data_IF_414941128466
#
_entry.id   IF_414941128466
#
_cell.length_a   1.000
_cell.length_b   1.000
_cell.length_c   1.000
_cell.angle_alpha   90.00
_cell.angle_beta   90.00
_cell.angle_gamma   90.00
#
_symmetry.space_group_name_H-M   'P 1'
#
loop_
_entity.id
_entity.type
_entity.pdbx_description
1 polymer ?
#
# COMPACT_ATOMS: atom_id res chain seq x y z
N UNK A 1 -29.32 11.29 -5.97
CA UNK A 1 -30.59 11.48 -5.65
C UNK A 1 -30.88 11.69 -4.27
N UNK A 2 -31.40 13.05 -3.62
CA UNK A 2 -31.76 12.99 -2.24
C UNK A 2 -32.51 12.78 -1.68
N UNK A 3 -32.17 11.87 -0.60
CA UNK A 3 -33.36 10.92 0.26
C UNK A 3 -34.40 11.50 0.92
N UNK A 4 -35.73 11.25 0.21
CA UNK A 4 -36.94 11.91 0.80
C UNK A 4 -37.09 12.07 2.29
N UNK A 5 -36.94 10.40 3.07
CA UNK A 5 -36.62 9.99 4.03
C UNK A 5 -36.25 10.75 5.54
N UNK A 6 -35.10 11.37 5.04
CA UNK A 6 -33.88 11.83 5.84
C UNK A 6 -33.85 13.42 5.62
N UNK A 7 -33.68 14.53 6.38
CA UNK A 7 -33.02 16.07 5.72
C UNK A 7 -31.94 15.98 5.74
N UNK A 8 -31.31 16.65 4.69
CA UNK A 8 -30.57 16.48 3.85
C UNK A 8 -29.35 17.11 4.74
N UNK A 9 -29.50 17.81 5.70
CA UNK A 9 -28.13 18.30 6.79
C UNK A 9 -27.64 17.07 7.58
N UNK A 10 -28.61 15.91 7.63
CA UNK A 10 -28.16 14.86 8.50
C UNK A 10 -27.52 13.72 7.40
N UNK A 11 -28.16 13.49 6.40
CA UNK A 11 -27.69 12.83 5.99
C UNK A 11 -26.46 13.03 4.85
N UNK A 12 -26.10 14.72 4.60
CA UNK A 12 -24.65 14.92 4.65
C UNK A 12 -24.21 15.84 5.69
N UNK A 13 -23.84 15.35 7.23
CA UNK A 13 -23.15 16.10 7.90
C UNK A 13 -22.02 16.04 8.03
N UNK A 14 -21.05 15.10 7.74
CA UNK A 14 -20.22 15.01 7.81
C UNK A 14 -19.34 15.05 6.10
N UNK A 15 -20.16 15.81 5.22
CA UNK A 15 -19.86 16.60 3.98
C UNK A 15 -19.10 18.27 4.18
N UNK A 16 -18.35 18.53 3.49
CA UNK A 16 -18.21 20.12 3.47
C UNK A 16 -18.43 20.71 1.93
N UNK A 17 -18.48 21.70 1.59
CA UNK A 17 -18.16 22.61 0.59
C UNK A 17 -16.99 22.71 0.51
N UNK A 18 -16.46 23.44 -0.64
CA UNK A 18 -15.39 23.73 -0.70
C UNK A 18 -15.36 24.78 -1.78
N UNK A 19 -15.05 25.77 -1.66
CA UNK A 19 -14.63 26.89 -2.63
C UNK A 19 -13.74 26.35 -3.98
N UNK A 20 -12.91 25.87 -3.46
CA UNK A 20 -11.91 24.90 -4.82
C UNK A 20 -11.29 24.20 -4.22
N UNK A 21 -11.08 22.95 -5.04
CA UNK A 21 -10.80 21.97 -4.54
C UNK A 21 -9.43 21.69 -4.67
N UNK A 22 -8.51 22.61 -5.24
CA UNK A 22 -6.99 22.70 -5.86
C UNK A 22 -6.24 23.48 -4.70
N UNK A 23 -7.00 24.52 -3.79
CA UNK A 23 -6.57 25.35 -3.56
C UNK A 23 -7.48 25.89 -1.53
N UNK A 24 -8.55 25.27 -1.23
CA UNK A 24 -8.83 25.41 -0.10
C UNK A 24 -8.08 24.43 0.90
N UNK A 25 -8.24 24.83 1.93
CA UNK A 25 -7.07 24.17 3.38
C UNK A 25 -8.01 22.88 3.40
N UNK A 26 -7.23 21.73 3.55
CA UNK A 26 -7.66 20.62 4.35
C UNK A 26 -6.96 19.85 4.99
N UNK A 27 -7.09 19.80 6.57
CA UNK A 27 -6.01 19.35 7.46
C UNK A 27 -6.36 17.94 7.08
N UNK A 28 -5.10 17.31 6.77
CA UNK A 28 -4.80 15.50 6.68
C UNK A 28 -5.16 15.03 8.03
N UNK A 29 -5.40 15.59 9.36
CA UNK A 29 -5.21 15.04 10.72
C UNK A 29 -6.49 15.55 11.56
N UNK A 30 -7.53 16.02 10.14
CA UNK A 30 -8.61 16.40 10.84
C UNK A 30 -9.69 14.94 11.05
N UNK A 31 -10.56 14.38 12.17
CA UNK A 31 -11.28 13.62 11.79
C UNK A 31 -11.14 12.09 11.65
N UNK A 32 -9.18 11.64 11.74
CA UNK A 32 -9.39 10.54 11.73
C UNK A 32 -9.67 9.39 12.12
N UNK A 33 -10.36 8.07 11.21
CA UNK A 33 -10.12 6.99 11.72
C UNK A 33 -9.47 6.28 13.27
N UNK A 34 -9.76 5.55 13.79
CA UNK A 34 -9.77 4.99 14.84
C UNK A 34 -7.97 4.19 14.36
N UNK A 35 -8.44 3.47 13.37
CA UNK A 35 -7.09 2.57 12.58
C UNK A 35 -6.32 3.52 12.24
N UNK A 36 -6.00 4.52 11.89
CA UNK A 36 -5.01 5.24 11.73
C UNK A 36 -3.77 5.44 12.79
N UNK A 37 -4.47 5.07 13.75
CA UNK A 37 -3.36 5.37 15.27
C UNK A 37 -2.55 3.98 15.24
N UNK A 38 -3.03 2.96 14.45
CA UNK A 38 -2.37 1.88 14.78
C UNK A 38 -0.97 1.46 12.89
N UNK A 39 -1.06 2.41 12.48
CA UNK A 39 -0.29 2.79 11.46
C UNK A 39 0.65 3.19 11.55
N UNK A 40 1.83 2.99 11.05
CA UNK A 40 3.30 3.33 10.83
C UNK A 40 3.30 4.62 10.56
N UNK A 41 3.69 6.29 10.45
CA UNK A 41 3.92 7.01 9.29
C UNK A 41 5.31 7.33 9.06
N UNK A 42 5.72 7.88 8.34
CA UNK A 42 7.59 8.03 7.84
C UNK A 42 7.39 9.63 7.79
N UNK A 43 8.23 9.72 8.27
CA UNK A 43 8.54 12.10 8.05
C UNK A 43 8.67 11.96 7.04
N UNK A 44 9.93 11.34 6.47
CA UNK A 44 10.45 11.47 5.22
C UNK A 44 10.92 9.62 4.43
N UNK A 45 9.65 9.61 3.75
CA UNK A 45 9.72 8.31 3.39
C UNK A 45 11.13 7.97 2.06
N UNK A 46 11.54 9.35 1.33
CA UNK A 46 11.81 8.75 0.37
C UNK A 46 13.44 8.80 0.78
N UNK A 47 13.54 9.82 1.54
CA UNK A 47 14.99 9.30 2.04
C UNK A 47 15.21 8.35 2.61
N UNK A 48 14.63 7.87 3.91
CA UNK A 48 14.69 6.56 4.66
C UNK A 48 14.48 5.42 3.43
N UNK A 49 13.96 5.71 2.66
CA UNK A 49 13.94 4.89 0.99
C UNK A 49 15.73 4.20 0.42
N UNK A 50 16.43 5.63 0.29
CA UNK A 50 17.14 5.57 -0.14
C UNK A 50 18.50 4.98 0.54
N UNK A 51 18.24 5.62 2.11
CA UNK A 51 19.24 5.25 2.86
C UNK A 51 19.30 3.91 3.53
N UNK A 52 17.78 3.23 3.25
CA UNK A 52 17.51 1.25 3.44
C UNK A 52 18.62 0.66 2.22
N UNK A 53 17.85 1.18 0.50
CA UNK A 53 18.23 0.15 -0.42
C UNK A 53 20.01 0.80 -0.45
N UNK A 54 20.84 2.15 -0.13
CA UNK A 54 21.77 2.28 0.01
C UNK A 54 22.95 1.05 0.92
N UNK A 55 22.41 1.03 2.52
CA UNK A 55 22.45 -0.02 3.41
C UNK A 55 22.84 -1.76 2.79
N UNK A 56 21.79 -1.64 2.45
CA UNK A 56 21.50 -3.40 1.51
C UNK A 56 22.45 -3.18 0.64
N UNK A 57 22.91 -2.36 -0.33
CA UNK A 57 23.79 -2.61 -1.05
C UNK A 57 25.23 -2.64 -0.62
N UNK A 58 25.44 -1.90 0.54
CA UNK A 58 27.08 -2.46 1.06
C UNK A 58 26.72 -3.13 1.61
N UNK A 59 25.87 -4.19 2.05
CA UNK A 59 25.91 -5.57 3.03
C UNK A 59 26.16 -5.35 4.09
N UNK A 60 25.49 -3.88 4.56
CA UNK A 60 25.46 -3.41 6.39
C UNK A 60 24.11 -3.72 6.77
N UNK A 61 23.84 -4.42 7.49
CA UNK A 61 23.11 -4.43 8.68
C UNK A 61 23.45 -3.57 9.67
N UNK A 62 21.76 -3.37 10.36
CA UNK A 62 21.16 -2.39 10.95
C UNK A 62 22.40 -1.87 12.50
N UNK A 63 23.29 -3.21 12.58
CA UNK A 63 24.20 -3.09 13.92
C UNK A 63 25.92 -3.09 13.48
N UNK A 64 25.50 -3.17 11.93
CA UNK A 64 27.01 -2.78 11.19
C UNK A 64 28.53 -3.96 11.20
N UNK A 65 27.99 -5.26 11.83
CA UNK A 65 28.63 -6.70 11.47
C UNK A 65 27.40 -7.03 10.84
N UNK A 66 28.37 -7.55 9.45
CA UNK A 66 27.78 -8.00 8.62
C UNK A 66 28.01 -9.19 8.10
N UNK A 67 27.46 -10.50 8.42
CA UNK A 67 27.74 -11.99 8.08
C UNK A 67 26.68 -11.85 7.20
N UNK A 68 26.97 -11.30 5.64
CA UNK A 68 26.06 -11.92 4.22
C UNK A 68 26.38 -12.38 3.57
N UNK A 69 25.78 -13.89 3.53
CA UNK A 69 25.89 -14.51 2.18
C UNK A 69 25.61 -14.31 0.73
N UNK A 70 27.31 -14.42 0.36
CA UNK A 70 27.47 -14.35 -1.20
C UNK A 70 26.48 -14.45 -2.31
N UNK A 71 25.71 -14.09 -3.45
CA UNK A 71 25.04 -14.56 -4.20
C UNK A 71 25.49 -16.62 -4.88
N UNK A 72 25.10 -17.03 -4.75
CA UNK A 72 25.50 -18.55 -5.56
C UNK A 72 25.79 -19.73 -4.89
N UNK A 73 25.52 -19.26 -3.14
CA UNK A 73 25.96 -20.08 -1.97
C UNK A 73 24.94 -20.82 -1.90
N UNK A 74 25.23 -22.46 -1.68
CA UNK A 74 23.90 -23.15 -1.22
C UNK A 74 24.16 -22.94 0.52
N UNK A 75 23.00 -22.81 1.06
CA UNK A 75 22.69 -22.08 2.50
C UNK A 75 21.52 -23.86 2.82
N UNK A 76 21.76 -23.51 4.26
CA UNK A 76 20.72 -24.06 5.05
C UNK A 76 20.42 -23.03 5.73
N UNK A 77 18.69 -23.10 5.60
CA UNK A 77 18.04 -21.92 6.43
C UNK A 77 17.42 -22.18 7.91
N UNK A 78 17.53 -22.25 9.14
CA UNK A 78 16.94 -22.52 10.14
C UNK A 78 16.32 -21.27 10.98
N UNK A 79 14.48 -21.15 10.04
CA UNK A 79 13.85 -20.54 10.40
C UNK A 79 12.54 -20.89 11.65
N UNK A 80 12.86 -19.93 12.84
CA UNK A 80 12.22 -19.70 14.41
C UNK A 80 10.85 -19.53 14.10
N UNK A 81 10.21 -20.49 15.19
CA UNK A 81 8.25 -20.01 14.24
C UNK A 81 7.75 -20.11 14.00
N UNK A 82 7.94 -21.10 12.70
CA UNK A 82 7.18 -21.84 11.92
C UNK A 82 6.38 -22.50 11.74
N UNK A 83 5.37 -22.48 11.00
CA UNK A 83 3.56 -23.65 11.52
C UNK A 83 4.59 -24.88 11.40
N UNK A 84 3.93 -25.89 11.87
CA UNK A 84 4.43 -27.32 12.08
C UNK A 84 3.48 -27.55 10.65
N UNK A 85 2.41 -27.21 10.32
CA UNK A 85 1.74 -27.68 8.83
C UNK A 85 2.26 -26.86 7.56
N UNK A 86 2.65 -27.77 6.94
CA UNK A 86 3.79 -27.71 5.85
C UNK A 86 2.76 -27.54 5.07
N UNK A 87 1.77 -28.12 4.63
CA UNK A 87 0.55 -27.49 3.84
C UNK A 87 0.05 -26.06 3.59
N UNK A 88 0.56 -25.29 4.83
CA UNK A 88 0.15 -24.21 4.58
C UNK A 88 1.07 -23.33 3.61
N UNK A 89 2.55 -23.72 4.14
CA UNK A 89 3.45 -22.81 3.74
C UNK A 89 4.55 -23.49 2.09
N UNK A 90 3.80 -24.34 1.91
CA UNK A 90 4.21 -25.37 0.80
C UNK A 90 3.38 -26.12 0.13
N UNK A 91 3.12 -25.88 -1.04
CA UNK A 91 2.39 -26.73 -2.29
C UNK A 91 3.12 -27.47 -3.04
N UNK A 92 2.76 -29.18 -2.92
CA UNK A 92 3.37 -29.93 -3.53
C UNK A 92 3.79 -29.82 -5.15
N UNK A 93 2.91 -28.55 -5.74
CA UNK A 93 2.80 -28.77 -6.73
C UNK A 93 4.09 -27.27 -7.34
N UNK A 94 4.34 -26.19 -6.21
CA UNK A 94 4.97 -24.93 -6.29
C UNK A 94 6.25 -24.92 -5.76
N UNK A 95 7.13 -24.42 -5.89
CA UNK A 95 8.97 -24.30 -5.33
C UNK A 95 8.51 -23.32 -4.48
N UNK A 96 9.33 -23.69 -3.39
CA UNK A 96 9.04 -22.46 -1.80
C UNK A 96 10.65 -21.59 -2.59
N UNK A 97 10.41 -20.01 -2.36
CA UNK A 97 10.49 -19.02 -2.52
C UNK A 97 11.01 -18.66 -1.50
N UNK A 98 11.80 -17.91 -0.57
CA UNK A 98 12.29 -17.13 0.36
C UNK A 98 12.86 -15.56 -0.37
N UNK A 99 12.34 -14.67 0.89
CA UNK A 99 13.22 -13.51 0.38
C UNK A 99 13.43 -12.65 1.97
N UNK A 100 14.49 -12.46 2.02
CA UNK A 100 14.99 -11.30 3.17
C UNK A 100 13.40 -10.07 2.96
N UNK A 101 13.41 -9.49 4.49
CA UNK A 101 12.53 -8.35 4.57
C UNK A 101 13.58 -7.45 4.63
N UNK A 102 13.79 -6.31 3.82
CA UNK A 102 14.10 -4.89 4.61
C UNK A 102 13.78 -4.23 5.53
N UNK A 103 14.79 -3.68 6.23
CA UNK A 103 14.46 -2.70 7.26
C UNK A 103 12.90 -2.46 7.52
N UNK A 104 12.14 -2.39 8.83
CA UNK A 104 10.41 -1.84 8.86
C UNK A 104 9.49 -2.21 7.55
N UNK A 105 10.03 -3.27 6.85
CA UNK A 105 9.04 -3.85 5.84
C UNK A 105 7.63 -4.64 6.49
N UNK A 106 8.18 -4.94 7.56
CA UNK A 106 7.17 -5.70 8.80
C UNK A 106 5.84 -5.34 9.16
N UNK A 107 6.19 -3.63 9.36
CA UNK A 107 5.55 -2.51 9.67
C UNK A 107 4.26 -2.17 8.40
N UNK A 108 2.80 -2.17 9.30
CA UNK A 108 1.88 -1.67 8.32
C UNK A 108 1.59 -0.23 7.64
N UNK A 109 1.61 0.32 6.93
CA UNK A 109 1.13 1.51 6.96
C UNK A 109 -0.10 1.83 5.96
N UNK A 110 -0.34 3.25 5.67
CA UNK A 110 -0.86 3.78 3.93
C UNK A 110 -0.18 3.69 3.01
N UNK A 111 -0.33 2.30 2.48
CA UNK A 111 0.08 2.52 1.15
C UNK A 111 -0.65 3.30 -0.11
N UNK A 112 0.34 3.56 -0.79
CA UNK A 112 -0.32 4.50 -2.06
C UNK A 112 0.25 3.51 -3.65
N UNK A 113 -0.41 3.35 -4.12
CA UNK A 113 0.27 2.60 -6.05
C UNK A 113 -0.61 2.99 -6.62
N UNK A 114 0.31 3.44 -8.08
CA UNK A 114 0.14 3.69 -9.42
C UNK A 114 -0.57 2.33 -9.80
N UNK A 115 -2.18 2.27 -10.10
CA UNK A 115 -2.36 1.17 -11.12
C UNK A 115 -2.85 1.54 -12.60
N UNK A 116 -2.79 0.34 -13.31
CA UNK A 116 -3.52 0.92 -14.64
C UNK A 116 -4.51 -0.28 -14.45
N UNK A 117 -5.91 -0.31 -15.16
CA UNK A 117 -6.67 -1.08 -15.73
C UNK A 117 -6.50 -1.95 -16.46
N UNK A 118 -6.27 -3.18 -16.73
CA UNK A 118 -6.26 -3.99 -18.04
C UNK A 118 -7.28 -3.87 -18.88
N UNK A 119 -6.78 -3.68 -20.23
CA UNK A 119 -7.82 -3.68 -21.32
C UNK A 119 -8.74 -4.86 -22.09
N UNK A 120 -8.05 -6.15 -21.37
CA UNK A 120 -9.20 -6.83 -21.91
C UNK A 120 -10.25 -7.14 -20.95
N UNK A 121 -10.14 -6.59 -19.61
CA UNK A 121 -11.31 -6.41 -18.69
C UNK A 121 -12.33 -5.65 -18.72
N UNK A 122 -13.70 -5.93 -18.76
CA UNK A 122 -14.63 -4.81 -19.09
C UNK A 122 -15.26 -4.80 -17.76
N UNK A 123 -15.16 -5.34 -16.73
CA UNK A 123 -16.22 -5.54 -15.80
C UNK A 123 -15.59 -4.57 -15.21
N UNK A 124 -17.10 -4.45 -14.30
CA UNK A 124 -16.52 -3.04 -13.31
C UNK A 124 -15.69 -3.12 -12.15
N UNK A 125 -14.95 -2.58 -11.71
CA UNK A 125 -13.97 -2.41 -10.65
C UNK A 125 -14.03 -1.61 -9.76
N UNK A 126 -14.87 -2.11 -8.35
CA UNK A 126 -15.39 -0.78 -7.69
C UNK A 126 -14.67 -0.81 -6.29
N UNK A 127 -14.30 0.42 -6.11
CA UNK A 127 -14.00 0.89 -5.04
C UNK A 127 -13.97 0.36 -3.76
N UNK A 128 -13.43 -0.51 -2.75
CA UNK A 128 -13.80 -0.60 -1.72
C UNK A 128 -13.90 -2.73 -1.43
N UNK A 129 -14.34 -2.75 -2.67
CA UNK A 129 -14.11 -4.15 -3.17
C UNK A 129 -13.02 -5.02 -2.64
N UNK A 130 -13.52 -5.86 -2.26
CA UNK A 130 -12.12 -7.00 -1.93
C UNK A 130 -11.14 -7.88 -3.39
N UNK A 131 -9.61 -7.26 -3.05
CA UNK A 131 -9.16 -7.77 -4.41
C UNK A 131 -7.80 -8.41 -3.88
N UNK A 132 -7.57 -9.40 -4.74
CA UNK A 132 -6.24 -9.78 -4.35
C UNK A 132 -4.85 -8.88 -5.11
N UNK A 133 -4.06 -8.13 -4.49
CA UNK A 133 -2.89 -7.41 -5.01
C UNK A 133 -1.60 -8.91 -5.01
N UNK A 134 -1.03 -8.71 -5.53
CA UNK A 134 0.13 -9.25 -5.61
C UNK A 134 1.34 -7.91 -5.79
N UNK A 135 2.32 -7.62 -4.45
CA UNK A 135 2.88 -6.28 -4.76
C UNK A 135 4.05 -7.17 -4.42
N UNK A 136 5.13 -6.71 -5.19
CA UNK A 136 6.38 -7.99 -5.53
C UNK A 136 6.11 -8.91 -5.47
N UNK A 137 6.62 -9.45 -3.87
CA UNK A 137 6.89 -10.80 -3.65
C UNK A 137 5.92 -11.15 -2.69
N UNK A 138 4.78 -10.17 -2.30
CA UNK A 138 4.16 -10.27 -1.10
C UNK A 138 2.31 -10.27 -1.99
N UNK A 139 1.40 -11.64 -1.57
CA UNK A 139 -0.05 -12.11 -1.98
C UNK A 139 -0.99 -11.03 -0.98
N UNK A 140 -1.45 -9.77 -1.10
CA UNK A 140 -2.32 -9.55 -0.20
C UNK A 140 -4.13 -9.68 -0.62
N UNK A 141 -4.65 -9.81 0.73
CA UNK A 141 -5.92 -9.09 0.15
C UNK A 141 -6.57 -8.09 0.99
N UNK A 142 -6.93 -7.00 -0.49
CA UNK A 142 -7.23 -5.39 0.22
C UNK A 142 -8.55 -5.47 -0.16
N UNK A 143 -8.96 -4.10 0.44
CA UNK A 143 -9.87 -3.05 -0.06
C UNK A 143 -9.80 -2.06 -0.77
N UNK A 144 -9.08 -1.67 -1.83
CA UNK A 144 -8.59 -0.49 -2.81
C UNK A 144 -9.46 0.47 -2.29
N UNK A 145 -9.08 2.04 -2.06
CA UNK A 145 -9.69 3.24 -2.64
C UNK A 145 -9.10 3.61 -3.64
N UNK A 146 -10.21 4.40 -4.88
CA UNK A 146 -9.24 4.80 -5.79
C UNK A 146 -9.47 6.21 -5.86
N UNK A 147 -8.21 6.92 -6.33
CA UNK A 147 -8.61 7.96 -6.45
C UNK A 147 -7.78 8.78 -7.88
N UNK A 148 -7.90 9.93 -8.12
CA UNK A 148 -7.27 10.43 -9.32
C UNK A 148 -5.52 10.62 -9.08
N UNK A 149 -5.24 10.31 -10.29
CA UNK A 149 -3.75 10.29 -10.31
C UNK A 149 -3.17 11.46 -10.90
N UNK A 150 -3.21 12.97 -9.96
CA UNK A 150 -2.97 14.15 -10.13
C UNK A 150 -1.88 14.56 -9.53
N UNK A 151 -0.50 15.93 -9.99
CA UNK A 151 0.51 16.03 -9.48
C UNK A 151 0.13 16.23 -8.13
N UNK A 152 0.88 16.68 -7.00
CA UNK A 152 0.69 17.14 -5.60
C UNK A 152 0.11 18.43 -5.39
N UNK A 153 -0.81 18.54 -5.31
CA UNK A 153 -1.48 20.14 -5.52
C UNK A 153 -0.83 21.08 -4.27
N UNK A 154 -1.89 22.40 -3.82
CA UNK A 154 -1.25 22.76 -2.99
C UNK A 154 -1.72 22.15 -1.37
N UNK A 155 -2.78 21.99 -1.12
CA UNK A 155 -3.64 21.17 -0.24
C UNK A 155 -3.35 19.50 -0.19
N UNK A 156 -2.69 19.08 -1.51
CA UNK A 156 -2.48 17.75 -1.69
C UNK A 156 -3.81 16.91 -1.25
N UNK A 157 -4.93 17.07 -1.61
CA UNK A 157 -6.66 16.36 -1.75
C UNK A 157 -6.68 15.88 -3.75
N UNK A 158 -6.43 14.67 -3.33
CA UNK A 158 -7.22 13.93 -4.48
C UNK A 158 -9.08 13.12 -4.51
N UNK A 159 -9.75 13.45 -5.65
CA UNK A 159 -10.78 13.02 -5.87
C UNK A 159 -11.10 11.27 -5.73
N UNK A 160 -11.81 11.22 -4.84
CA UNK A 160 -12.06 9.89 -4.94
C UNK A 160 -12.97 9.45 -6.10
N UNK A 161 -12.49 7.89 -6.63
CA UNK A 161 -13.26 7.36 -7.86
C UNK A 161 -13.78 6.32 -7.02
N UNK A 162 -15.02 6.24 -7.40
CA UNK A 162 -16.02 5.06 -7.19
C UNK A 162 -15.43 3.58 -7.66
N UNK A 163 -15.45 3.82 -9.05
CA UNK A 163 -14.93 3.07 -9.98
C UNK A 163 -13.41 2.78 -10.36
N UNK A 164 -12.55 1.71 -10.56
CA UNK A 164 -11.53 1.70 -11.54
C UNK A 164 -11.66 2.22 -12.79
N UNK A 165 -11.22 3.33 -14.04
CA UNK A 165 -11.10 3.99 -14.92
C UNK A 165 -10.55 2.99 -16.12
N UNK A 166 -10.61 2.92 -17.18
CA UNK A 166 -10.05 2.69 -18.32
C UNK A 166 -9.62 3.75 -18.72
N UNK A 167 -8.25 3.61 -19.63
CA UNK A 167 -7.44 4.48 -20.15
C UNK A 167 -6.44 5.15 -19.19
N UNK A 168 -6.45 5.25 -18.29
CA UNK A 168 -6.19 6.90 -17.57
C UNK A 168 -5.25 5.50 -16.05
N UNK A 169 -4.11 6.00 -15.75
CA UNK A 169 -3.40 5.72 -14.46
C UNK A 169 -4.76 6.22 -12.87
N UNK A 170 -4.61 5.36 -11.89
CA UNK A 170 -5.43 5.83 -10.81
C UNK A 170 -4.53 5.47 -9.91
N UNK A 171 -5.08 6.40 -8.68
CA UNK A 171 -4.09 5.63 -7.22
C UNK A 171 -5.20 4.85 -6.38
N UNK A 172 -4.49 3.36 -5.99
CA UNK A 172 -5.03 2.63 -5.10
C UNK A 172 -4.51 2.93 -3.85
N UNK A 173 -5.29 3.20 -2.83
CA UNK A 173 -4.33 3.45 -1.63
C UNK A 173 -5.19 2.33 -0.20
N UNK A 174 -4.05 1.71 0.19
CA UNK A 174 -4.37 0.63 0.75
C UNK A 174 -3.63 0.71 2.77
N UNK A 175 -4.63 -0.09 3.65
CA UNK A 175 -3.34 -0.63 4.59
C UNK A 175 -2.97 -1.39 4.27
N UNK A 176 -1.44 -1.37 4.29
CA UNK A 176 -0.48 -2.57 3.79
C UNK A 176 0.79 -2.89 4.33
N UNK A 177 1.61 -3.52 4.07
CA UNK A 177 3.39 -3.56 4.45
C UNK A 177 3.79 -2.82 4.18
N UNK A 178 4.88 -2.02 4.28
CA UNK A 178 5.64 -1.30 3.97
C UNK A 178 6.46 -2.08 2.72
N UNK A 179 7.02 -1.43 1.39
CA UNK A 179 7.56 -1.82 0.10
C UNK A 179 8.67 -0.54 0.14
N UNK A 180 9.72 -1.08 -0.19
CA UNK A 180 10.85 -0.02 -0.33
C UNK A 180 11.14 -0.06 -1.68
N UNK A 181 10.92 1.23 -2.25
CA UNK A 181 11.64 1.68 -3.38
C UNK A 181 10.58 1.25 -4.56
N UNK A 182 10.54 0.84 -5.36
CA UNK A 182 9.34 0.79 -7.01
C UNK A 182 9.65 -0.85 -7.12
N UNK A 183 8.24 -1.00 -6.33
CA UNK A 183 8.17 -2.66 -6.90
C UNK A 183 7.20 -3.03 -7.56
N UNK A 184 6.73 -3.54 -8.54
CA UNK A 184 5.92 -4.04 -9.30
C UNK A 184 4.21 -4.43 -8.85
N UNK A 185 3.36 -3.71 -8.97
CA UNK A 185 2.05 -4.45 -8.64
C UNK A 185 1.39 -4.48 -9.58
#
# INVERSE_FOLDING_TARGET
DTPLDIPARERFARYRGLKSFRTSPWDPYENLPIEMSKVFEFENYDQMSKRVIKRVKMGMDEDGESTSVEPGKRVTLHIKNVSKDLSVIQSSELPLVIFSLLPHEKKKSLVNMTIQRNTEYTGLVKSKDPLTAIIGSRKLQINPIYSQNTPKGLNNVHKFERYLRHGDASVATIFGPVTWGKVPI
#
